data_IF_961324515017
#
_entry.id   IF_961324515017
#
_cell.length_a   1.000
_cell.length_b   1.000
_cell.length_c   1.000
_cell.angle_alpha   90.00
_cell.angle_beta   90.00
_cell.angle_gamma   90.00
#
_symmetry.space_group_name_H-M   'P 1'
#
loop_
_entity.id
_entity.type
_entity.pdbx_description
1 polymer ?
#
# COMPACT_ATOMS: atom_id res chain seq x y z
N UNK A 1 -9.37 -31.28 2.56
CA UNK A 1 -8.62 -31.83 3.64
C UNK A 1 -7.23 -31.99 3.80
N UNK A 2 -6.70 -32.00 2.28
CA UNK A 2 -4.98 -32.28 1.50
C UNK A 2 -3.95 -31.37 2.11
N UNK A 3 -4.40 -29.80 2.26
CA UNK A 3 -3.41 -29.05 2.82
C UNK A 3 -3.02 -29.00 3.98
N UNK A 4 -3.78 -30.11 5.10
CA UNK A 4 -3.09 -29.78 6.28
C UNK A 4 -2.43 -30.89 6.74
N UNK A 5 -2.46 -32.08 5.71
CA UNK A 5 -1.56 -33.47 5.72
C UNK A 5 0.08 -32.94 5.41
N UNK A 6 -0.10 -32.39 4.42
CA UNK A 6 1.23 -31.78 3.78
C UNK A 6 1.91 -30.57 4.76
N UNK A 7 1.30 -29.67 5.14
CA UNK A 7 1.50 -28.64 5.95
C UNK A 7 2.34 -29.60 7.05
N UNK A 8 1.93 -30.47 8.00
CA UNK A 8 2.34 -31.52 8.92
C UNK A 8 3.11 -32.23 8.66
N UNK A 9 3.83 -32.37 7.47
CA UNK A 9 4.84 -33.12 6.99
C UNK A 9 6.11 -32.51 7.00
N UNK A 10 5.37 -31.24 6.75
CA UNK A 10 6.69 -30.59 6.46
C UNK A 10 7.24 -29.55 7.72
N UNK A 11 6.49 -29.35 8.99
CA UNK A 11 6.23 -28.51 9.73
C UNK A 11 7.52 -28.82 10.42
N UNK A 12 8.40 -29.66 10.43
CA UNK A 12 9.67 -29.96 10.78
C UNK A 12 10.79 -29.45 10.09
N UNK A 13 10.57 -28.92 8.62
CA UNK A 13 11.88 -28.78 7.82
C UNK A 13 11.69 -27.58 7.90
N UNK A 14 11.40 -26.88 8.46
CA UNK A 14 11.20 -25.25 8.81
C UNK A 14 11.00 -25.05 10.58
N UNK A 15 11.96 -24.92 10.97
CA UNK A 15 12.05 -24.68 12.31
C UNK A 15 11.07 -23.37 12.76
N UNK A 16 9.63 -23.34 13.79
CA UNK A 16 8.79 -22.55 14.10
C UNK A 16 9.97 -21.16 14.17
N UNK A 17 9.02 -19.89 14.40
CA UNK A 17 9.64 -18.73 14.84
C UNK A 17 9.76 -18.55 16.34
N UNK A 18 10.87 -19.30 16.86
CA UNK A 18 10.63 -19.21 18.57
C UNK A 18 10.96 -17.61 18.71
N UNK A 19 10.77 -16.78 18.38
CA UNK A 19 11.10 -15.45 18.82
C UNK A 19 9.95 -14.70 18.21
N UNK A 20 8.95 -14.68 18.24
CA UNK A 20 7.97 -14.24 17.58
C UNK A 20 6.87 -13.95 19.51
N UNK A 21 6.66 -12.51 19.56
CA UNK A 21 5.75 -12.66 20.68
C UNK A 21 4.57 -13.69 20.87
N UNK A 22 4.07 -14.11 20.22
CA UNK A 22 3.19 -15.21 20.01
C UNK A 22 3.61 -16.23 20.29
N UNK A 23 4.61 -16.88 19.97
CA UNK A 23 5.59 -17.89 20.08
C UNK A 23 6.06 -17.48 21.85
N UNK A 24 6.39 -16.98 22.58
CA UNK A 24 6.82 -16.21 23.60
C UNK A 24 6.04 -16.73 24.94
N UNK A 25 4.33 -16.28 24.21
CA UNK A 25 3.31 -15.91 25.65
C UNK A 25 2.66 -17.83 25.80
N UNK A 26 3.67 -18.70 26.38
CA UNK A 26 3.26 -19.78 26.81
C UNK A 26 2.07 -19.42 28.19
N UNK A 27 0.75 -18.85 28.17
CA UNK A 27 -0.16 -18.94 28.98
C UNK A 27 -1.24 -17.91 29.33
N UNK A 28 -2.59 -17.99 29.42
CA UNK A 28 -3.53 -17.16 29.55
C UNK A 28 -3.09 -15.64 30.12
N UNK A 29 -1.95 -15.49 31.18
CA UNK A 29 -1.38 -14.17 32.03
C UNK A 29 -0.83 -13.26 30.91
N UNK A 30 0.29 -14.31 29.68
CA UNK A 30 0.86 -13.15 28.94
C UNK A 30 -0.28 -12.68 27.80
N UNK A 31 -1.48 -13.44 27.29
CA UNK A 31 -2.73 -12.65 26.75
C UNK A 31 -2.90 -11.56 27.59
N UNK A 32 -3.42 -11.52 29.34
CA UNK A 32 -4.12 -10.66 29.57
C UNK A 32 -3.25 -9.56 29.92
N UNK A 33 -1.76 -9.91 30.03
CA UNK A 33 -0.78 -8.40 29.86
C UNK A 33 -0.36 -7.71 28.62
N UNK A 34 -0.93 -8.56 27.10
CA UNK A 34 -0.46 -8.23 26.01
C UNK A 34 -1.64 -6.93 25.80
N UNK A 35 -3.12 -7.45 26.35
CA UNK A 35 -3.95 -6.71 26.40
C UNK A 35 -4.26 -5.40 27.26
N UNK A 36 -3.56 -5.46 28.04
CA UNK A 36 -3.04 -4.24 28.86
C UNK A 36 -1.96 -3.57 28.39
N UNK A 37 -1.03 -4.25 28.25
CA UNK A 37 0.02 -3.30 26.97
C UNK A 37 -0.53 -2.81 25.50
N UNK A 38 -1.89 -3.51 24.77
CA UNK A 38 -1.95 -2.94 23.76
C UNK A 38 -3.39 -1.44 24.20
N UNK A 39 -4.13 -1.73 25.40
CA UNK A 39 -4.55 -0.97 26.05
C UNK A 39 -3.95 0.35 26.09
N UNK A 40 -2.84 0.56 26.56
CA UNK A 40 -1.95 1.43 26.90
C UNK A 40 -1.65 2.43 25.75
N UNK A 41 -1.15 1.64 25.02
CA UNK A 41 -0.47 1.88 23.62
C UNK A 41 -1.26 2.46 22.80
N UNK A 42 -2.66 2.15 22.50
CA UNK A 42 -3.77 2.98 21.82
C UNK A 42 -4.48 4.00 22.48
N UNK A 43 -4.46 4.21 23.66
CA UNK A 43 -4.32 5.51 24.01
C UNK A 43 -4.41 6.49 23.14
N UNK A 44 -5.54 7.98 22.82
CA UNK A 44 -5.70 8.29 22.22
C UNK A 44 -3.90 9.32 22.08
N UNK A 45 -2.96 9.07 21.78
CA UNK A 45 -1.81 10.14 21.41
C UNK A 45 -2.13 11.19 21.04
N UNK A 46 -1.86 12.49 21.42
CA UNK A 46 -1.89 13.47 21.04
C UNK A 46 -1.92 14.00 19.49
N UNK A 47 -2.23 15.12 18.99
CA UNK A 47 -2.27 15.68 17.67
C UNK A 47 -1.43 14.34 16.72
N UNK A 48 -2.00 13.63 15.90
CA UNK A 48 -1.36 12.98 14.93
C UNK A 48 0.28 13.57 14.21
N UNK A 49 1.35 12.80 14.96
CA UNK A 49 2.98 13.70 14.26
C UNK A 49 2.55 14.09 12.41
N UNK A 50 3.16 15.13 12.65
CA UNK A 50 3.33 16.20 10.92
C UNK A 50 3.63 15.28 10.16
N UNK A 51 4.82 14.04 10.02
CA UNK A 51 4.10 13.00 9.41
C UNK A 51 3.26 11.84 9.09
N UNK A 52 2.60 11.72 10.22
CA UNK A 52 1.74 11.27 9.80
C UNK A 52 0.33 11.91 9.27
N UNK A 53 0.17 13.12 9.34
CA UNK A 53 -0.97 13.72 8.91
C UNK A 53 -0.85 13.68 7.35
N UNK A 54 -2.09 13.35 7.13
CA UNK A 54 -1.97 13.13 5.76
C UNK A 54 -2.67 14.32 5.35
N UNK A 55 -1.30 14.77 4.91
CA UNK A 55 -1.23 16.58 4.17
C UNK A 55 -1.04 16.35 2.72
N UNK A 56 -0.94 17.40 1.77
CA UNK A 56 -0.43 17.26 0.17
C UNK A 56 -1.42 16.95 -0.54
N UNK A 57 -0.65 16.28 -1.30
CA UNK A 57 -1.28 15.73 -3.08
C UNK A 57 -2.05 14.09 -2.36
N UNK A 58 -1.11 13.44 -1.63
CA UNK A 58 -1.79 12.32 -1.36
C UNK A 58 -2.97 12.04 -0.02
N UNK A 59 -2.96 13.41 0.72
CA UNK A 59 -4.25 13.91 1.60
C UNK A 59 -5.63 14.18 0.82
N UNK A 60 -5.56 15.28 -0.02
CA UNK A 60 -6.23 15.40 -1.17
C UNK A 60 -6.93 14.51 -2.04
N UNK A 61 -6.20 13.46 -2.48
CA UNK A 61 -6.81 12.27 -3.54
C UNK A 61 -6.26 11.12 -3.98
N UNK A 62 -6.15 10.72 -2.42
CA UNK A 62 -5.26 9.04 -2.40
C UNK A 62 -5.54 8.73 -0.89
N UNK A 63 -6.16 9.71 -0.21
CA UNK A 63 -6.70 8.78 1.50
C UNK A 63 -7.79 9.57 1.82
N UNK A 64 -8.08 8.80 2.53
CA UNK A 64 -9.72 9.03 3.62
C UNK A 64 -11.11 8.83 2.66
N UNK A 65 -11.71 9.89 2.83
CA UNK A 65 -13.08 10.28 2.27
C UNK A 65 -12.96 10.92 1.13
N UNK A 66 -11.62 11.04 0.32
CA UNK A 66 -10.82 12.00 -0.68
C UNK A 66 -10.23 10.82 -1.74
N UNK A 67 -9.75 9.90 -1.28
CA UNK A 67 -9.66 9.05 -1.96
C UNK A 67 -10.48 8.58 -3.44
N UNK A 68 -10.16 9.16 -4.68
CA UNK A 68 -10.69 9.32 -5.83
C UNK A 68 -10.01 8.79 -6.43
N UNK A 69 -10.50 7.88 -8.09
CA UNK A 69 -9.77 7.75 -9.51
C UNK A 69 -9.03 9.00 -9.78
N UNK A 70 -9.08 10.50 -9.39
CA UNK A 70 -9.36 11.72 -10.29
C UNK A 70 -7.45 11.92 -10.62
N UNK A 71 -6.45 11.19 -9.97
CA UNK A 71 -5.11 11.31 -9.77
C UNK A 71 -4.76 10.42 -11.26
N UNK A 72 -5.45 9.25 -11.43
CA UNK A 72 -5.51 8.11 -12.33
C UNK A 72 -5.94 8.71 -13.73
N UNK A 73 -6.80 9.45 -13.53
CA UNK A 73 -7.68 10.15 -14.77
C UNK A 73 -6.83 11.23 -15.70
N UNK A 74 -5.97 12.01 -14.45
CA UNK A 74 -5.06 13.25 -14.59
C UNK A 74 -4.06 12.55 -15.40
N UNK A 75 -3.31 11.52 -15.14
CA UNK A 75 -2.33 10.95 -15.74
C UNK A 75 -2.34 10.43 -17.01
N UNK A 76 -3.51 10.03 -17.30
CA UNK A 76 -3.85 9.65 -18.75
C UNK A 76 -4.09 11.01 -19.28
N UNK A 77 -4.55 11.55 -18.74
CA UNK A 77 -4.47 13.11 -19.98
C UNK A 77 -3.25 13.00 -19.88
N UNK A 78 -2.83 13.83 -18.97
CA UNK A 78 -1.26 14.39 -19.14
C UNK A 78 -0.59 12.91 -20.21
N UNK A 79 -0.61 11.86 -20.21
CA UNK A 79 -0.02 10.97 -20.92
C UNK A 79 0.07 11.21 -22.39
N UNK A 80 -1.52 11.15 -22.68
CA UNK A 80 -2.04 11.57 -24.00
C UNK A 80 -1.65 13.38 -24.31
N UNK A 81 -2.10 14.06 -23.44
CA UNK A 81 -1.17 15.27 -24.12
C UNK A 81 0.07 15.36 -24.49
N UNK A 82 1.31 14.77 -23.91
CA UNK A 82 2.55 14.64 -24.10
C UNK A 82 2.78 13.81 -25.36
N UNK A 83 2.29 12.78 -25.32
CA UNK A 83 2.34 11.45 -26.67
C UNK A 83 1.80 12.44 -27.82
N UNK A 84 0.15 13.30 -28.05
CA UNK A 84 0.26 13.90 -28.93
C UNK A 84 1.11 15.42 -29.25
N UNK A 85 1.68 15.74 -28.27
CA UNK A 85 2.61 16.69 -28.61
C UNK A 85 3.88 16.12 -29.39
N UNK A 86 4.39 14.86 -29.07
CA UNK A 86 5.64 14.95 -29.53
C UNK A 86 5.37 13.95 -30.93
N UNK A 87 4.07 13.09 -31.21
CA UNK A 87 3.41 12.61 -32.67
C UNK A 87 2.98 14.28 -33.51
N UNK A 88 2.89 15.14 -32.94
CA UNK A 88 2.71 15.95 -33.81
C UNK A 88 3.73 17.00 -34.10
N UNK A 89 5.19 17.00 -33.27
CA UNK A 89 6.45 17.32 -33.57
C UNK A 89 7.05 17.01 -34.58
N UNK A 90 7.01 15.72 -34.27
CA UNK A 90 7.95 14.35 -34.98
C UNK A 90 7.22 14.09 -36.54
N UNK A 91 6.11 13.88 -36.51
CA UNK A 91 4.76 13.12 -37.26
C UNK A 91 4.33 14.47 -38.16
N UNK A 92 3.13 14.67 -36.98
CA UNK A 92 2.01 15.73 -38.24
C UNK A 92 2.11 16.77 -38.28
N UNK A 93 3.36 17.60 -38.19
CA UNK A 93 3.84 18.57 -38.67
C UNK A 93 4.37 18.86 -39.79
N UNK A 94 5.23 17.23 -40.25
CA UNK A 94 6.10 17.30 -41.43
C UNK A 94 5.16 16.72 -42.54
N UNK A 95 3.83 16.04 -42.57
CA UNK A 95 3.40 15.43 -43.28
C UNK A 95 2.70 16.26 -44.34
N UNK A 96 3.63 17.23 -44.81
CA UNK A 96 2.73 18.60 -45.84
C UNK A 96 3.24 18.48 -47.43
N UNK A 97 4.56 16.94 -47.51
CA UNK A 97 5.18 17.00 -48.30
C UNK A 97 4.86 15.49 -48.89
N UNK A 98 3.84 14.79 -48.56
CA UNK A 98 3.50 13.41 -49.21
C UNK A 98 2.30 13.44 -50.31
N UNK A 99 2.76 13.55 -51.66
CA UNK A 99 1.69 13.29 -52.85
C UNK A 99 0.62 12.45 -52.40
N UNK A 100 -0.88 12.89 -52.72
CA UNK A 100 -2.11 12.36 -52.95
C UNK A 100 -1.73 10.77 -53.55
#
# INVERSE_FOLDING_TARGET
MFATAARRSLSGLIPPKIATPGALSSGSTSARTQSVVDFYSKLPKGPIPASEQVGGVRGKFFEGKNASGKPLLATIFILFGIGYTIDYQMHLKHHKNGHH
#
